data_IF_977652240434
#
_entry.id   IF_977652240434
#
_cell.length_a   1.000
_cell.length_b   1.000
_cell.length_c   1.000
_cell.angle_alpha   90.00
_cell.angle_beta   90.00
_cell.angle_gamma   90.00
#
_symmetry.space_group_name_H-M   'P 1'
#
loop_
_entity.id
_entity.type
_entity.pdbx_description
1 polymer ?
#
# COMPACT_ATOMS: atom_id res chain seq x y z
N UNK A 1 16.66 -15.15 20.95
CA UNK A 1 15.55 -14.78 20.38
C UNK A 1 15.72 -13.15 19.48
N UNK A 2 16.10 -13.76 18.47
CA UNK A 2 16.60 -12.17 18.02
C UNK A 2 15.33 -12.01 17.22
N UNK A 3 14.19 -11.12 17.04
CA UNK A 3 13.36 -10.40 15.83
C UNK A 3 13.72 -10.07 14.84
N UNK A 4 14.18 -10.78 13.68
CA UNK A 4 14.57 -9.95 12.23
C UNK A 4 13.34 -9.35 11.68
N UNK A 5 12.92 -7.94 11.69
CA UNK A 5 12.13 -6.96 11.16
C UNK A 5 10.68 -7.16 10.86
N UNK A 6 10.41 -5.91 11.90
CA UNK A 6 8.93 -5.74 11.78
C UNK A 6 8.68 -4.73 10.95
N UNK A 7 8.08 -4.73 9.86
CA UNK A 7 7.75 -3.35 9.46
C UNK A 7 5.97 -3.46 9.70
N UNK A 8 5.78 -1.93 10.37
CA UNK A 8 4.54 -1.60 11.34
C UNK A 8 4.57 -0.31 10.45
N UNK A 9 3.18 -0.43 9.72
CA UNK A 9 2.24 0.84 8.84
C UNK A 9 1.44 1.20 10.03
N UNK A 10 1.37 2.07 10.82
CA UNK A 10 0.54 2.41 11.57
C UNK A 10 -0.48 3.93 11.06
N UNK A 11 -1.59 3.80 10.35
CA UNK A 11 -2.71 4.87 9.96
C UNK A 11 -3.85 4.44 10.78
N UNK A 12 -4.73 5.92 11.06
CA UNK A 12 -5.61 5.60 11.92
C UNK A 12 -6.85 4.59 12.14
N UNK A 13 -6.80 3.60 11.11
CA UNK A 13 -7.65 2.87 11.10
C UNK A 13 -7.48 1.19 10.09
N UNK A 14 -6.11 1.30 10.09
CA UNK A 14 -5.45 0.03 9.39
C UNK A 14 -4.03 -0.21 9.92
N UNK A 15 -3.92 -0.99 10.80
CA UNK A 15 -2.33 -2.32 10.93
C UNK A 15 -2.12 -3.32 9.89
N UNK A 16 -1.01 -3.42 9.19
CA UNK A 16 -0.63 -4.37 8.69
C UNK A 16 0.84 -4.59 9.53
N UNK A 17 0.55 -5.92 9.91
CA UNK A 17 1.74 -6.70 10.34
C UNK A 17 2.73 -7.63 9.51
N UNK A 18 4.09 -7.15 9.34
CA UNK A 18 4.46 -8.56 8.25
C UNK A 18 5.54 -9.21 9.15
N UNK A 19 5.51 -10.33 9.44
CA UNK A 19 6.25 -10.68 10.18
C UNK A 19 7.03 -12.20 9.28
N UNK A 20 8.56 -11.60 9.27
CA UNK A 20 9.20 -12.56 8.75
C UNK A 20 9.56 -13.71 10.02
N UNK A 21 9.29 -14.92 9.60
CA UNK A 21 9.78 -16.77 10.66
C UNK A 21 10.60 -17.10 9.55
N UNK A 22 11.41 -17.81 10.22
CA UNK A 22 12.53 -18.58 9.49
C UNK A 22 12.40 -18.81 8.10
N UNK A 23 11.25 -19.57 7.57
CA UNK A 23 10.59 -19.58 6.80
C UNK A 23 9.01 -19.59 5.83
N UNK A 24 8.92 -18.65 7.22
CA UNK A 24 7.23 -18.16 6.55
C UNK A 24 7.03 -16.79 6.55
N UNK A 25 6.24 -16.33 5.97
CA UNK A 25 5.76 -15.23 6.23
C UNK A 25 4.18 -14.73 6.26
N UNK A 26 3.96 -14.50 7.46
CA UNK A 26 2.74 -14.13 8.24
C UNK A 26 2.36 -12.45 7.88
N UNK A 27 1.11 -12.39 7.15
CA UNK A 27 0.92 -10.96 6.60
C UNK A 27 -0.53 -10.64 7.53
N UNK A 28 -0.71 -9.87 8.03
CA UNK A 28 -1.61 -9.73 9.40
C UNK A 28 -2.12 -8.29 9.02
N UNK A 29 -3.51 -8.47 8.39
CA UNK A 29 -3.86 -7.16 8.00
C UNK A 29 -5.08 -6.85 9.21
N UNK A 30 -5.18 -5.61 10.00
CA UNK A 30 -6.46 -5.31 10.60
C UNK A 30 -7.08 -3.90 10.48
N UNK A 31 -8.37 -3.82 10.56
CA UNK A 31 -8.92 -2.50 9.73
C UNK A 31 -10.26 -2.54 11.18
N UNK A 32 -10.11 -1.32 11.40
CA UNK A 32 -11.06 -0.52 12.55
C UNK A 32 -12.52 0.02 11.62
N UNK A 33 -13.23 -0.43 11.18
CA UNK A 33 -14.41 -0.22 11.35
C UNK A 33 -15.36 -0.57 10.05
N UNK A 34 -16.67 -1.19 10.29
CA UNK A 34 -17.87 -2.44 9.89
C UNK A 34 -16.85 -3.06 8.62
N UNK A 35 -16.72 -4.58 8.58
CA UNK A 35 -17.40 -5.12 7.36
C UNK A 35 -15.87 -6.03 7.52
N UNK A 36 -15.86 -7.51 7.37
CA UNK A 36 -14.53 -8.29 7.22
C UNK A 36 -13.12 -7.79 7.99
N UNK A 37 -13.25 -8.58 9.45
CA UNK A 37 -12.01 -8.98 10.11
C UNK A 37 -11.44 -10.18 9.41
N UNK A 38 -10.59 -10.30 8.11
CA UNK A 38 -10.40 -11.11 6.97
C UNK A 38 -9.24 -12.00 7.70
N UNK A 39 -8.59 -12.49 8.33
CA UNK A 39 -7.01 -12.92 8.36
C UNK A 39 -6.70 -14.04 7.10
N UNK A 40 -5.34 -13.51 6.47
CA UNK A 40 -5.63 -14.11 4.95
C UNK A 40 -4.22 -15.03 5.68
N UNK A 41 -3.51 -16.18 5.95
CA UNK A 41 -2.06 -16.57 6.07
C UNK A 41 -1.91 -17.50 4.88
N UNK A 42 -0.79 -17.48 4.47
CA UNK A 42 -0.13 -18.26 3.27
C UNK A 42 0.89 -19.23 3.82
N UNK A 43 0.83 -20.63 3.85
CA UNK A 43 1.74 -21.22 4.62
C UNK A 43 2.49 -22.41 3.54
N UNK A 44 3.81 -22.43 3.52
CA UNK A 44 4.39 -22.98 2.65
C UNK A 44 6.00 -22.83 2.53
N UNK A 45 6.68 -23.84 1.66
CA UNK A 45 8.31 -24.07 1.70
C UNK A 45 8.59 -23.24 0.46
N UNK A 46 9.27 -22.23 1.25
CA UNK A 46 10.42 -21.69 0.34
C UNK A 46 12.28 -22.83 -0.06
N UNK A 47 12.98 -22.26 -1.82
CA UNK A 47 13.83 -22.83 -1.68
C UNK A 47 14.51 -21.55 -2.76
N UNK A 48 15.97 -21.14 -2.27
CA UNK A 48 16.66 -20.30 -2.76
C UNK A 48 15.43 -18.87 -2.90
N UNK A 49 14.83 -18.52 -2.43
CA UNK A 49 13.77 -17.23 -2.70
C UNK A 49 12.56 -17.53 -3.59
N UNK A 50 12.26 -18.65 -4.40
CA UNK A 50 11.73 -19.14 -4.73
C UNK A 50 10.30 -20.10 -4.01
N UNK A 51 9.04 -19.41 -3.84
CA UNK A 51 7.81 -20.36 -3.40
C UNK A 51 8.29 -21.87 -4.03
N UNK A 52 7.79 -23.16 -3.24
CA UNK A 52 7.82 -24.40 -4.03
C UNK A 52 6.65 -25.33 -3.04
N UNK A 53 6.41 -26.29 -4.10
CA UNK A 53 5.37 -27.01 -3.50
C UNK A 53 3.59 -26.77 -3.17
N UNK A 54 2.95 -27.45 -2.37
CA UNK A 54 1.79 -27.09 -1.69
C UNK A 54 1.86 -26.13 -0.86
N UNK A 55 0.66 -25.16 -1.18
CA UNK A 55 0.82 -24.01 -0.35
C UNK A 55 -1.12 -24.05 0.71
N UNK A 56 -0.56 -23.83 1.85
CA UNK A 56 -2.18 -23.64 2.30
C UNK A 56 -2.39 -22.17 2.68
N UNK A 57 -3.78 -21.87 2.08
CA UNK A 57 -4.25 -20.72 2.66
C UNK A 57 -5.33 -20.62 3.64
N UNK A 58 -5.03 -20.31 4.84
CA UNK A 58 -6.30 -20.06 5.74
C UNK A 58 -6.78 -18.63 5.75
N UNK A 59 -8.22 -18.86 5.84
CA UNK A 59 -9.11 -17.43 5.99
C UNK A 59 -9.68 -17.54 7.30
N UNK A 60 -9.41 -16.77 7.99
CA UNK A 60 -9.96 -16.23 9.36
C UNK A 60 -11.06 -14.80 9.59
N UNK A 61 -12.00 -15.26 8.87
CA UNK A 61 -13.34 -14.43 9.30
C UNK A 61 -14.19 -14.67 10.53
N UNK A 62 -15.05 -13.28 10.97
CA UNK A 62 -15.74 -13.34 12.45
C UNK A 62 -15.58 -14.42 13.18
N UNK A 63 -14.41 -15.29 13.39
CA UNK A 63 -14.58 -16.52 14.59
C UNK A 63 -14.62 -17.77 14.12
N UNK A 64 -14.69 -17.53 12.55
CA UNK A 64 -14.53 -19.12 11.24
C UNK A 64 -13.18 -18.78 10.84
N UNK A 65 -13.03 -20.17 10.62
CA UNK A 65 -11.38 -20.38 10.12
C UNK A 65 -11.93 -21.55 9.07
N UNK A 66 -11.14 -21.52 7.91
CA UNK A 66 -11.11 -21.91 6.52
C UNK A 66 -9.99 -22.43 6.54
N UNK A 67 -9.51 -23.65 5.66
CA UNK A 67 -8.26 -23.99 5.42
C UNK A 67 -8.49 -24.24 3.96
N UNK A 68 -7.64 -23.74 3.04
CA UNK A 68 -7.29 -24.21 1.53
C UNK A 68 -5.88 -24.56 1.15
N UNK A 69 -6.27 -25.60 0.52
CA UNK A 69 -4.99 -26.12 -0.09
C UNK A 69 -4.94 -25.53 -1.64
N UNK A 70 -3.56 -24.43 -2.11
CA UNK A 70 -3.50 -24.24 -2.79
C UNK A 70 -2.35 -24.12 -3.44
N UNK A 71 -2.12 -24.55 -5.35
CA UNK A 71 -0.98 -24.53 -5.78
C UNK A 71 -0.10 -22.96 -5.82
N UNK A 72 1.01 -23.55 -6.45
CA UNK A 72 2.08 -21.87 -6.15
C UNK A 72 1.49 -20.99 -7.31
N UNK A 73 0.81 -21.11 -8.45
CA UNK A 73 0.28 -20.03 -9.19
C UNK A 73 -1.16 -19.59 -8.95
N UNK A 74 -1.71 -20.00 -7.88
CA UNK A 74 -2.68 -19.89 -7.26
C UNK A 74 -2.79 -18.59 -6.26
N UNK A 75 -1.60 -18.89 -5.24
CA UNK A 75 -0.92 -17.84 -4.37
C UNK A 75 -0.54 -16.17 -4.95
N UNK A 76 -0.30 -16.45 -6.67
CA UNK A 76 0.52 -15.22 -7.19
C UNK A 76 -0.51 -14.36 -7.75
N UNK A 77 -1.51 -14.98 -8.07
CA UNK A 77 -2.86 -14.49 -8.26
C UNK A 77 -3.85 -13.89 -7.32
N UNK A 78 -3.80 -14.36 -6.09
CA UNK A 78 -4.20 -13.75 -5.07
C UNK A 78 -3.90 -12.94 -4.29
N UNK A 79 -2.71 -13.17 -4.34
CA UNK A 79 -1.86 -11.98 -3.97
C UNK A 79 -1.72 -10.33 -4.39
N UNK A 80 -1.92 -11.18 -6.21
CA UNK A 80 -1.83 -9.51 -7.15
C UNK A 80 -3.21 -9.07 -7.33
N UNK A 81 -4.70 -9.57 -6.67
CA UNK A 81 -6.07 -9.44 -6.53
C UNK A 81 -6.43 -8.72 -5.50
N UNK A 82 -5.17 -9.02 -4.08
CA UNK A 82 -4.94 -8.35 -2.95
C UNK A 82 -4.70 -7.35 -2.77
N UNK A 83 -3.32 -7.17 -3.51
CA UNK A 83 -2.55 -5.83 -4.04
C UNK A 83 -3.34 -4.73 -4.62
N UNK A 84 -3.97 -5.08 -5.68
CA UNK A 84 -4.86 -4.31 -6.44
C UNK A 84 -5.96 -3.97 -5.81
N UNK A 85 -7.12 -4.42 -4.59
CA UNK A 85 -8.02 -4.07 -3.90
C UNK A 85 -7.41 -3.55 -3.01
N UNK A 86 -6.47 -3.71 -2.03
CA UNK A 86 -5.88 -2.56 -1.50
C UNK A 86 -5.41 -1.27 -2.06
N UNK A 87 -4.74 -1.52 -3.37
CA UNK A 87 -4.36 -0.21 -4.16
C UNK A 87 -5.78 0.87 -3.98
N UNK A 88 -6.73 0.06 -4.37
CA UNK A 88 -8.22 0.84 -4.83
C UNK A 88 -8.98 1.57 -3.90
N UNK A 89 -8.30 0.47 -2.69
CA UNK A 89 -9.05 0.96 -1.23
C UNK A 89 -8.81 2.38 -1.25
N UNK A 90 -7.21 1.80 -0.90
CA UNK A 90 -5.93 3.21 -0.82
C UNK A 90 -6.73 4.20 -1.40
N UNK A 91 -6.48 4.37 -2.75
CA UNK A 91 -6.95 5.43 -3.70
C UNK A 91 -8.63 5.94 -3.37
N UNK A 92 -9.31 5.35 -3.22
CA UNK A 92 -10.30 5.69 -2.72
C UNK A 92 -10.64 6.43 -1.53
N UNK A 93 -9.76 5.96 -0.18
CA UNK A 93 -10.14 6.10 1.09
C UNK A 93 -9.47 7.55 1.03
N UNK A 94 -7.94 8.12 0.13
CA UNK A 94 -6.77 9.10 0.77
C UNK A 94 -7.25 9.82 -0.73
N UNK A 95 -8.02 10.78 -0.59
CA UNK A 95 -8.92 12.29 -1.33
C UNK A 95 -7.42 12.59 -1.74
N UNK A 96 -6.68 12.13 -2.38
CA UNK A 96 -4.87 13.29 -3.08
C UNK A 96 -3.89 12.59 -3.43
N UNK A 97 -3.72 11.34 -3.65
CA UNK A 97 -2.64 10.39 -3.92
C UNK A 97 -3.12 10.09 -5.41
N UNK A 98 -2.10 10.70 -6.03
CA UNK A 98 -1.72 10.20 -7.42
C UNK A 98 -0.70 8.70 -7.73
N UNK A 99 -1.18 8.20 -8.56
CA UNK A 99 -0.94 7.29 -9.07
C UNK A 99 0.27 7.00 -10.61
N UNK A 100 1.03 5.92 -10.75
CA UNK A 100 1.33 5.98 -11.92
C UNK A 100 0.50 4.45 -12.70
N UNK A 101 0.19 4.82 -14.20
CA UNK A 101 0.14 3.40 -15.00
C UNK A 101 1.79 2.56 -15.44
N UNK A 102 1.14 1.49 -15.77
CA UNK A 102 1.94 0.48 -16.73
C UNK A 102 2.84 1.31 -17.79
N UNK A 103 2.58 2.43 -18.02
CA UNK A 103 3.07 3.28 -19.21
C UNK A 103 4.24 4.59 -18.45
N UNK A 104 3.87 4.57 -17.00
CA UNK A 104 4.32 5.71 -15.81
C UNK A 104 4.16 7.10 -16.32
N UNK A 105 2.61 7.03 -16.50
CA UNK A 105 1.54 8.16 -17.17
C UNK A 105 0.74 8.41 -15.55
N UNK A 106 0.94 9.99 -14.97
CA UNK A 106 0.16 10.16 -13.86
C UNK A 106 -1.08 10.45 -13.71
N UNK A 107 -1.66 9.75 -13.01
CA UNK A 107 -2.79 9.67 -12.57
C UNK A 107 -3.73 10.23 -11.12
N UNK A 108 -4.50 10.93 -11.06
CA UNK A 108 -5.32 11.00 -9.71
C UNK A 108 -4.77 12.52 -9.13
N UNK A 109 -4.76 12.71 -8.06
CA UNK A 109 -4.27 13.91 -7.83
C UNK A 109 -2.97 14.25 -7.01
N UNK A 110 -2.29 14.87 -7.75
CA UNK A 110 -1.00 15.22 -7.63
C UNK A 110 -0.72 16.58 -6.64
N UNK A 111 0.81 16.77 -6.01
CA UNK A 111 1.24 17.80 -5.61
C UNK A 111 2.15 17.81 -6.27
N UNK A 112 3.02 19.16 -6.88
CA UNK A 112 4.29 19.45 -7.46
C UNK A 112 5.24 20.59 -7.04
N UNK A 113 6.35 20.29 -6.54
CA UNK A 113 7.04 21.14 -6.57
C UNK A 113 7.33 22.12 -7.73
N UNK A 114 7.12 23.24 -8.28
CA UNK A 114 7.96 24.33 -8.88
C UNK A 114 9.28 24.44 -9.07
N UNK A 115 9.44 23.79 -10.18
CA UNK A 115 11.39 23.93 -10.42
C UNK A 115 11.90 24.74 -10.78
N UNK A 116 11.09 26.18 -10.66
CA UNK A 116 11.55 27.06 -10.48
C UNK A 116 11.73 28.57 -9.21
N UNK A 117 11.12 27.60 -7.95
CA UNK A 117 10.98 27.83 -6.76
C UNK A 117 12.56 27.92 -6.19
N UNK A 118 12.57 29.31 -5.84
CA UNK A 118 13.80 29.93 -4.61
C UNK A 118 13.69 29.10 -3.87
N UNK A 119 15.24 28.86 -2.87
CA UNK A 119 15.64 28.18 -2.16
C UNK A 119 14.75 28.67 -0.78
N UNK A 120 14.21 30.07 -0.68
CA UNK A 120 13.58 30.69 0.52
C UNK A 120 12.29 30.63 0.34
N UNK A 121 11.26 30.08 -0.64
CA UNK A 121 9.97 29.92 -1.01
C UNK A 121 10.10 28.74 -2.01
N UNK A 122 8.74 27.84 -1.14
CA UNK A 122 8.86 26.91 -2.41
C UNK A 122 6.98 27.18 -2.86
N UNK A 123 7.27 27.30 -3.81
CA UNK A 123 5.86 26.70 -5.12
C UNK A 123 5.49 25.57 -5.05
N UNK A 124 4.32 25.59 -4.50
CA UNK A 124 3.38 23.70 -5.25
C UNK A 124 2.21 24.02 -5.82
N UNK A 125 2.02 22.69 -6.64
CA UNK A 125 0.68 22.79 -7.40
C UNK A 125 0.00 21.67 -7.03
N UNK A 126 -1.13 21.73 -6.76
CA UNK A 126 -1.74 20.75 -6.25
C UNK A 126 -2.81 20.81 -7.41
N UNK A 127 -3.33 19.55 -8.19
CA UNK A 127 -4.29 19.66 -9.07
C UNK A 127 -4.39 17.72 -9.24
N UNK A 128 -5.00 17.44 -10.51
CA UNK A 128 -5.51 16.23 -11.04
C UNK A 128 -4.87 16.07 -12.65
N UNK A 129 -3.96 14.91 -12.42
CA UNK A 129 -3.82 14.13 -13.30
C UNK A 129 -5.25 13.31 -14.37
N UNK A 130 -4.78 13.55 -15.68
CA UNK A 130 -5.05 12.53 -16.04
C UNK A 130 -4.62 11.51 -17.35
N UNK A 131 -4.18 10.29 -17.87
CA UNK A 131 -3.27 9.99 -18.52
C UNK A 131 -2.00 10.73 -18.80
N UNK A 132 -1.43 11.00 -17.72
CA UNK A 132 -0.30 12.18 -17.86
C UNK A 132 -0.72 13.71 -18.23
N UNK A 133 -1.71 13.78 -18.30
CA UNK A 133 -1.90 15.35 -18.55
C UNK A 133 -2.57 15.85 -16.94
N UNK A 134 -2.10 17.24 -16.98
CA UNK A 134 -3.03 18.07 -15.96
C UNK A 134 -4.56 18.35 -16.67
N UNK A 135 -5.31 18.20 -15.60
CA UNK A 135 -6.53 18.09 -15.75
C UNK A 135 -7.21 18.97 -14.64
N UNK A 136 -8.10 19.97 -14.81
CA UNK A 136 -9.16 20.47 -13.94
C UNK A 136 -8.31 22.01 -13.64
N UNK A 137 -8.59 22.45 -12.28
CA UNK A 137 -8.22 23.69 -11.48
C UNK A 137 -7.10 22.69 -10.69
N UNK A 138 -6.05 24.03 -10.96
CA UNK A 138 -4.71 23.48 -10.14
C UNK A 138 -4.65 24.95 -9.14
N UNK A 139 -4.43 24.20 -7.71
CA UNK A 139 -4.30 25.30 -7.04
C UNK A 139 -2.61 25.44 -6.51
N UNK A 140 -2.58 26.90 -6.54
CA UNK A 140 -0.89 27.21 -5.69
C UNK A 140 -1.47 27.57 -4.68
N UNK A 141 0.11 27.03 -3.86
CA UNK A 141 0.12 27.22 -2.49
C UNK A 141 1.62 27.80 -2.77
N UNK A 142 1.90 28.54 -2.09
CA UNK A 142 3.48 29.20 -1.29
C UNK A 142 3.38 29.07 0.24
N UNK A 143 4.57 28.48 0.41
CA UNK A 143 5.22 28.29 2.15
C UNK A 143 6.51 29.29 2.01
N UNK A 144 6.51 30.03 2.70
CA UNK A 144 7.66 30.66 3.35
C UNK A 144 8.49 29.19 4.23
N UNK A 145 10.03 28.65 4.00
CA UNK A 145 10.55 28.27 5.14
C UNK A 145 11.26 28.73 5.91
N UNK A 146 11.65 30.02 5.66
CA UNK A 146 12.03 30.71 6.73
C UNK A 146 11.49 31.61 7.81
N UNK A 147 10.48 30.65 8.54
CA UNK A 147 9.65 31.26 9.80
C UNK A 147 9.97 30.95 10.91
N UNK A 148 11.15 29.96 11.34
CA UNK A 148 11.56 29.54 12.71
C UNK A 148 12.92 29.55 12.60
N UNK A 149 13.53 30.84 12.63
CA UNK A 149 14.77 30.57 13.20
C UNK A 149 14.78 32.17 14.18
N UNK A 150 14.31 32.03 15.30
CA UNK A 150 14.76 32.97 16.50
C UNK A 150 14.05 31.88 17.41
#
# INVERSE_FOLDING_TARGET
MMLENMLIIEEEKMEIFIQGLRNEVEIIIKMEQKMIIGLITYNGKYRNGKKIGMWVQCLRQNGYQSFQEIGEKQVSQIQWIILKWLQNWYMEYIDGIGWYDERGSKHGKWVELDENSARESQITYQGEYNNGQKVGLWNLYWSDLIKNKN
#
